data_IF_354223918869
#
_entry.id   IF_354223918869
#
_cell.length_a   1.000
_cell.length_b   1.000
_cell.length_c   1.000
_cell.angle_alpha   90.00
_cell.angle_beta   90.00
_cell.angle_gamma   90.00
#
_symmetry.space_group_name_H-M   'P 1'
#
loop_
_entity.id
_entity.type
_entity.pdbx_description
1 polymer ?
#
# COMPACT_ATOMS: atom_id res chain seq x y z
N UNK A 1 -0.42 55.01 -55.03
CA UNK A 1 -0.05 54.04 -54.17
C UNK A 1 -0.91 53.06 -53.53
N UNK A 2 -0.20 52.07 -53.68
CA UNK A 2 -0.26 50.43 -53.48
C UNK A 2 0.06 50.34 -51.83
N UNK A 3 -1.40 50.04 -50.85
CA UNK A 3 -0.85 48.93 -50.29
C UNK A 3 -1.41 47.64 -50.34
N UNK A 4 -0.29 46.54 -50.04
CA UNK A 4 -0.30 45.11 -50.47
C UNK A 4 -0.84 44.61 -48.50
N UNK A 5 -2.25 44.05 -48.39
CA UNK A 5 -2.61 43.45 -47.10
C UNK A 5 -2.25 41.67 -47.47
N UNK A 6 -0.98 41.25 -46.75
CA UNK A 6 -0.84 39.80 -47.39
C UNK A 6 -1.71 39.52 -45.62
N UNK A 7 -2.73 38.94 -46.09
CA UNK A 7 -3.28 37.42 -45.40
C UNK A 7 -2.78 36.40 -45.35
N UNK A 8 -2.60 36.15 -43.94
CA UNK A 8 -1.69 34.90 -43.46
C UNK A 8 -2.97 33.70 -43.36
N UNK A 9 -3.17 32.90 -43.77
CA UNK A 9 -3.32 31.35 -44.18
C UNK A 9 -3.94 31.03 -42.89
N UNK A 10 -5.22 31.00 -42.01
CA UNK A 10 -5.56 30.33 -41.31
C UNK A 10 -5.07 28.51 -40.89
N UNK A 11 -5.01 28.33 -42.11
CA UNK A 11 -4.52 26.75 -42.20
C UNK A 11 -2.88 26.38 -41.54
N UNK A 12 -2.15 27.35 -41.68
CA UNK A 12 -0.89 26.81 -40.98
C UNK A 12 -0.93 27.19 -39.67
N UNK A 13 -1.44 27.92 -39.10
CA UNK A 13 -1.84 28.36 -37.96
C UNK A 13 -2.32 26.96 -37.00
N UNK A 14 -3.13 26.22 -37.20
CA UNK A 14 -3.45 25.14 -36.66
C UNK A 14 -2.85 23.69 -36.93
N UNK A 15 -2.12 24.06 -37.55
CA UNK A 15 -1.09 22.21 -38.28
C UNK A 15 0.54 22.68 -36.87
N UNK A 16 0.33 23.99 -36.53
CA UNK A 16 1.74 24.17 -35.19
C UNK A 16 0.67 23.67 -34.04
N UNK A 17 -0.26 24.89 -33.90
CA UNK A 17 -1.05 23.56 -32.38
C UNK A 17 -1.33 22.27 -32.26
N UNK A 18 -1.42 21.37 -33.31
CA UNK A 18 -1.19 19.85 -32.91
C UNK A 18 0.09 19.28 -32.52
N UNK A 19 1.21 20.20 -33.72
CA UNK A 19 2.70 19.55 -33.66
C UNK A 19 2.99 20.40 -31.76
N UNK A 20 2.78 21.18 -31.19
CA UNK A 20 2.97 21.59 -29.85
C UNK A 20 2.00 20.97 -28.76
N UNK A 21 1.09 20.39 -29.15
CA UNK A 21 0.01 19.77 -28.15
C UNK A 21 0.50 18.41 -27.79
N UNK A 22 1.21 17.66 -28.96
CA UNK A 22 1.69 16.24 -28.76
C UNK A 22 2.81 16.34 -28.08
N UNK A 23 3.70 17.21 -27.45
CA UNK A 23 5.44 17.29 -26.84
C UNK A 23 5.02 17.00 -25.78
N UNK A 24 3.89 17.32 -24.66
CA UNK A 24 3.64 17.29 -23.69
C UNK A 24 2.96 16.18 -22.81
N UNK A 25 2.60 14.95 -23.43
CA UNK A 25 2.27 14.33 -22.80
C UNK A 25 3.14 12.98 -22.59
N UNK A 26 4.39 13.39 -22.56
CA UNK A 26 5.71 12.28 -21.90
C UNK A 26 6.26 12.62 -20.87
N UNK A 27 4.99 13.05 -19.96
CA UNK A 27 5.19 12.74 -18.25
C UNK A 27 5.22 11.56 -17.97
N UNK A 28 5.84 10.48 -18.67
CA UNK A 28 6.21 9.16 -18.24
C UNK A 28 7.36 9.01 -16.60
N UNK A 29 6.60 9.18 -15.67
CA UNK A 29 7.01 9.35 -14.12
C UNK A 29 7.68 7.96 -14.34
N UNK A 30 8.85 7.86 -14.45
CA UNK A 30 10.08 7.03 -14.21
C UNK A 30 10.24 6.81 -12.81
N UNK A 31 8.73 6.55 -12.32
CA UNK A 31 8.93 5.35 -11.11
C UNK A 31 10.44 4.81 -11.02
N UNK A 32 11.41 4.69 -10.68
CA UNK A 32 12.52 3.46 -10.78
C UNK A 32 12.06 2.53 -9.85
N UNK A 33 12.18 1.61 -11.16
CA UNK A 33 11.58 0.68 -10.86
C UNK A 33 12.20 -0.91 -9.54
N UNK A 34 11.71 -0.19 -8.27
CA UNK A 34 12.74 -1.49 -7.58
C UNK A 34 12.50 -3.27 -8.42
N UNK A 35 14.06 -3.69 -7.91
CA UNK A 35 13.76 -5.04 -8.38
C UNK A 35 12.96 -5.40 -7.16
N UNK A 36 11.60 -6.17 -7.89
CA UNK A 36 10.73 -6.91 -6.67
C UNK A 36 11.09 -8.19 -6.78
N UNK A 37 10.36 -8.87 -5.48
CA UNK A 37 10.44 -10.65 -5.93
C UNK A 37 9.32 -10.71 -6.47
N UNK A 38 8.77 -12.00 -6.28
CA UNK A 38 7.43 -13.40 -6.74
C UNK A 38 7.08 -13.91 -5.48
N UNK A 39 6.07 -14.01 -5.09
CA UNK A 39 5.65 -15.03 -4.63
C UNK A 39 4.94 -16.04 -4.95
N UNK A 40 4.50 -17.47 -4.70
CA UNK A 40 3.51 -17.93 -5.18
C UNK A 40 2.61 -18.38 -4.23
N UNK A 41 1.69 -17.71 -4.28
CA UNK A 41 0.54 -17.51 -3.24
C UNK A 41 -0.41 -18.48 -3.56
N UNK A 42 -0.77 -19.38 -2.76
CA UNK A 42 -2.01 -20.42 -2.60
C UNK A 42 -3.27 -19.73 -1.97
N UNK A 43 -4.34 -19.82 -2.56
CA UNK A 43 -5.40 -19.03 -2.75
C UNK A 43 -6.35 -20.23 -2.36
N UNK A 44 -7.47 -19.75 -1.40
CA UNK A 44 -8.20 -20.42 -0.43
C UNK A 44 -8.59 -21.77 -1.18
N UNK A 45 -8.99 -22.12 -2.51
CA UNK A 45 -9.37 -23.03 -3.42
C UNK A 45 -8.52 -23.94 -3.78
N UNK A 46 -7.21 -23.61 -3.37
CA UNK A 46 -6.16 -24.66 -3.79
C UNK A 46 -5.34 -24.47 -5.10
N UNK A 47 -5.70 -23.44 -5.69
CA UNK A 47 -5.13 -22.42 -7.00
C UNK A 47 -4.14 -22.05 -6.57
N UNK A 48 -2.97 -22.03 -7.39
CA UNK A 48 -1.32 -21.13 -7.38
C UNK A 48 -1.82 -20.01 -8.22
N UNK A 49 -1.35 -18.84 -7.88
CA UNK A 49 -1.13 -17.55 -8.28
C UNK A 49 0.63 -17.44 -8.41
N UNK A 50 1.09 -16.79 -9.28
CA UNK A 50 2.27 -15.61 -8.68
C UNK A 50 2.26 -13.91 -8.79
N UNK A 51 2.43 -13.56 -7.56
CA UNK A 51 2.47 -12.38 -6.89
C UNK A 51 3.64 -11.65 -7.17
N UNK A 52 3.59 -10.70 -8.16
CA UNK A 52 4.89 -9.78 -8.15
C UNK A 52 4.65 -8.77 -6.82
N UNK A 53 5.94 -8.07 -5.80
CA UNK A 53 6.20 -7.62 -4.78
C UNK A 53 7.12 -6.48 -5.39
N UNK A 54 6.94 -5.23 -5.23
CA UNK A 54 8.22 -4.40 -4.65
C UNK A 54 7.65 -3.82 -3.54
N UNK A 55 8.75 -3.02 -3.25
CA UNK A 55 8.73 -2.16 -2.27
C UNK A 55 10.24 -0.85 -2.52
N UNK A 56 9.87 0.39 -1.77
CA UNK A 56 10.85 0.97 -1.71
C UNK A 56 10.86 1.79 -0.41
N UNK A 57 12.51 1.92 0.05
CA UNK A 57 13.12 2.38 0.92
C UNK A 57 12.94 3.96 1.37
N UNK A 58 12.57 4.62 2.18
CA UNK A 58 12.58 6.05 2.26
C UNK A 58 11.87 6.52 3.43
N UNK A 59 12.41 7.96 3.57
CA UNK A 59 11.97 8.06 4.59
C UNK A 59 12.51 8.55 5.99
N UNK A 60 12.35 9.04 6.71
CA UNK A 60 13.07 9.63 8.10
C UNK A 60 13.61 8.24 9.25
N UNK A 61 14.96 8.05 9.28
CA UNK A 61 15.34 6.77 9.99
C UNK A 61 16.51 7.36 10.85
N UNK A 62 16.33 6.60 12.01
CA UNK A 62 17.76 6.81 13.31
C UNK A 62 18.75 6.73 12.46
N UNK A 63 20.07 7.15 12.81
CA UNK A 63 21.36 6.17 12.42
C UNK A 63 21.25 4.84 12.57
N UNK A 64 21.58 4.19 11.95
CA UNK A 64 21.78 2.40 11.92
C UNK A 64 20.70 2.17 11.48
N UNK A 65 19.55 2.39 11.33
CA UNK A 65 18.60 1.94 10.81
C UNK A 65 18.21 1.93 9.78
N UNK A 66 17.45 0.56 9.10
CA UNK A 66 17.16 0.77 7.72
C UNK A 66 16.22 1.72 7.79
N UNK A 67 15.85 2.65 6.50
CA UNK A 67 14.13 3.24 6.18
C UNK A 67 12.94 2.43 6.20
N UNK A 68 12.18 3.46 6.78
CA UNK A 68 10.81 2.91 6.37
C UNK A 68 10.68 2.31 4.92
N UNK A 69 9.51 1.59 4.67
CA UNK A 69 8.87 1.17 3.64
C UNK A 69 8.09 2.64 2.98
N UNK A 70 8.81 3.06 1.74
CA UNK A 70 8.10 4.13 1.33
C UNK A 70 6.68 4.55 0.40
N UNK A 71 6.99 3.15 -0.32
CA UNK A 71 6.43 2.93 -1.19
C UNK A 71 5.93 1.05 -1.01
N UNK A 72 4.72 0.65 -1.29
CA UNK A 72 4.66 -0.66 -1.75
C UNK A 72 3.76 -1.16 -3.14
N UNK A 73 4.23 -2.00 -3.91
CA UNK A 73 3.12 -2.56 -4.85
C UNK A 73 2.78 -4.26 -4.98
N UNK A 74 1.46 -4.32 -4.96
CA UNK A 74 1.46 -5.92 -5.19
C UNK A 74 0.72 -6.13 -7.29
N UNK A 75 1.32 -6.99 -7.43
CA UNK A 75 1.20 -7.27 -8.72
C UNK A 75 0.71 -8.60 -9.37
N UNK A 76 -0.26 -9.08 -9.99
CA UNK A 76 -0.27 -10.46 -10.12
C UNK A 76 -1.57 -10.40 -11.04
N UNK A 77 -2.08 -11.58 -11.63
CA UNK A 77 -2.59 -11.69 -12.60
C UNK A 77 -4.24 -12.60 -12.30
N UNK A 78 -5.17 -12.29 -12.70
CA UNK A 78 -6.10 -12.54 -12.55
C UNK A 78 -6.66 -14.76 -12.51
N UNK A 79 -6.93 -15.01 -12.28
CA UNK A 79 -7.66 -16.24 -12.32
C UNK A 79 -8.63 -16.19 -13.63
N UNK A 80 -8.50 -17.19 -14.44
CA UNK A 80 -9.65 -16.91 -15.35
C UNK A 80 -9.79 -15.67 -16.74
N UNK A 81 -9.56 -14.63 -16.44
CA UNK A 81 -9.48 -13.64 -16.82
C UNK A 81 -8.31 -13.02 -17.68
N UNK A 82 -6.89 -13.25 -16.76
CA UNK A 82 -5.29 -12.81 -16.89
C UNK A 82 -5.69 -11.36 -17.42
N UNK A 83 -6.29 -10.83 -16.41
CA UNK A 83 -6.15 -9.51 -16.12
C UNK A 83 -5.29 -9.33 -15.14
N UNK A 84 -4.35 -8.01 -15.10
CA UNK A 84 -3.49 -7.47 -14.47
C UNK A 84 -4.15 -6.44 -13.06
N UNK A 85 -3.73 -7.34 -12.00
CA UNK A 85 -4.21 -6.13 -10.79
C UNK A 85 -3.09 -6.06 -10.17
N UNK A 86 -3.17 -4.44 -9.79
CA UNK A 86 -2.12 -3.76 -9.20
C UNK A 86 -2.52 -3.36 -7.61
N UNK A 87 -2.23 -3.90 -6.89
CA UNK A 87 -2.65 -3.23 -5.50
C UNK A 87 -1.06 -1.68 -4.75
N UNK A 88 -1.03 -0.93 -4.52
CA UNK A 88 -0.02 0.34 -3.98
C UNK A 88 -0.70 0.92 -3.03
N UNK A 89 0.30 0.70 -2.18
CA UNK A 89 0.66 1.59 -0.77
C UNK A 89 1.71 2.65 -0.74
N UNK A 90 0.99 4.05 -0.84
CA UNK A 90 2.13 4.97 -1.08
C UNK A 90 2.50 5.71 0.32
N UNK A 91 3.34 7.04 0.28
CA UNK A 91 4.02 7.46 1.54
C UNK A 91 3.10 8.21 1.64
N UNK A 92 2.63 8.45 3.14
CA UNK A 92 1.60 8.93 4.29
C UNK A 92 2.29 9.94 4.71
N UNK A 93 2.25 11.15 4.69
CA UNK A 93 2.93 12.33 5.02
C UNK A 93 2.95 12.70 6.58
N UNK A 94 1.91 12.32 7.03
CA UNK A 94 1.78 12.52 8.52
C UNK A 94 1.97 10.78 9.27
N UNK A 95 2.65 9.59 8.56
CA UNK A 95 2.81 8.87 9.01
C UNK A 95 4.46 8.87 8.98
N UNK A 96 4.98 9.37 7.78
CA UNK A 96 6.23 9.23 7.38
C UNK A 96 6.53 8.25 6.73
N UNK A 97 5.86 7.16 6.03
CA UNK A 97 6.49 5.97 5.54
C UNK A 97 4.91 5.93 4.53
N UNK A 98 5.31 4.42 4.03
CA UNK A 98 3.86 3.43 3.54
C UNK A 98 3.48 3.14 4.72
N UNK A 99 2.10 2.33 4.80
CA UNK A 99 1.00 2.58 5.87
C UNK A 99 0.50 1.27 6.49
N UNK A 100 0.97 0.35 5.57
CA UNK A 100 -0.06 -1.16 5.54
C UNK A 100 1.23 -2.37 4.99
N UNK A 101 1.01 -3.33 5.46
CA UNK A 101 2.02 -5.12 5.31
C UNK A 101 0.71 -5.36 5.00
N UNK A 102 0.85 -5.66 3.33
CA UNK A 102 0.12 -6.48 3.06
C UNK A 102 0.86 -8.14 3.56
N UNK A 103 -0.47 -9.26 3.75
CA UNK A 103 0.12 -10.17 4.64
C UNK A 103 -0.99 -11.78 3.37
N UNK A 104 -1.96 -11.03 2.56
CA UNK A 104 -2.81 -12.08 1.83
C UNK A 104 -3.63 -11.42 0.57
N UNK A 105 -3.41 -11.78 -0.34
CA UNK A 105 -4.02 -11.77 -1.85
C UNK A 105 -4.93 -13.14 -1.50
N UNK A 106 -6.35 -13.17 -2.01
CA UNK A 106 -7.33 -14.29 -2.71
C UNK A 106 -8.06 -13.71 -3.86
N UNK A 107 -8.62 -14.35 -4.10
CA UNK A 107 -9.61 -14.72 -5.46
C UNK A 107 -10.97 -15.40 -4.78
N UNK A 108 -11.79 -14.55 -4.93
CA UNK A 108 -13.41 -15.48 -4.80
C UNK A 108 -14.48 -14.73 -5.38
N UNK A 109 -14.90 -16.09 -6.28
CA UNK A 109 -16.15 -15.83 -7.51
C UNK A 109 -15.61 -14.59 -8.52
N UNK A 110 -14.19 -14.48 -9.05
CA UNK A 110 -13.50 -12.95 -9.81
C UNK A 110 -13.36 -12.15 -9.38
N UNK A 111 -13.40 -11.57 -7.42
CA UNK A 111 -13.24 -10.63 -6.92
C UNK A 111 -11.77 -10.78 -6.16
N UNK A 112 -10.76 -9.75 -6.51
CA UNK A 112 -9.46 -10.01 -5.91
C UNK A 112 -9.78 -9.25 -4.21
N UNK A 113 -9.03 -9.67 -3.18
CA UNK A 113 -8.88 -9.58 -1.73
C UNK A 113 -7.81 -9.06 -1.49
N UNK A 114 -7.54 -7.82 -0.66
CA UNK A 114 -6.27 -7.57 -0.49
C UNK A 114 -6.28 -7.84 1.58
N UNK A 115 -6.03 -8.32 2.39
CA UNK A 115 -5.68 -8.01 3.57
C UNK A 115 -4.48 -7.38 4.01
N UNK A 116 -4.19 -6.73 4.66
CA UNK A 116 -3.19 -5.81 5.29
C UNK A 116 -2.76 -5.53 6.49
N UNK A 117 -1.95 -5.52 7.56
CA UNK A 117 -1.48 -5.15 8.94
C UNK A 117 -1.49 -3.27 8.67
N UNK A 118 -1.85 -2.69 9.78
CA UNK A 118 -1.16 -1.44 9.66
C UNK A 118 0.40 -1.23 9.93
N UNK A 119 1.22 -0.70 9.63
CA UNK A 119 2.56 -0.87 9.70
C UNK A 119 2.90 -0.11 10.47
N UNK A 120 3.14 -0.03 12.07
CA UNK A 120 3.03 0.47 13.04
C UNK A 120 2.23 1.62 14.08
N UNK A 121 2.44 1.83 15.28
CA UNK A 121 1.37 2.75 15.70
C UNK A 121 0.43 3.69 15.12
N UNK A 122 0.98 4.15 14.34
CA UNK A 122 1.14 5.95 13.49
C UNK A 122 -0.06 5.55 12.91
N UNK A 123 0.31 4.42 11.91
CA UNK A 123 -0.72 3.63 10.48
C UNK A 123 -1.51 3.36 11.30
N UNK A 124 -1.56 2.50 12.48
CA UNK A 124 -2.89 2.01 13.63
C UNK A 124 -3.85 3.21 13.77
N UNK A 125 -3.08 4.28 14.18
CA UNK A 125 -4.06 5.28 14.59
C UNK A 125 -4.66 5.64 13.44
N UNK A 126 -4.24 6.04 12.41
CA UNK A 126 -4.24 6.38 11.06
C UNK A 126 -5.81 5.31 9.93
N UNK A 127 -5.96 4.17 10.21
CA UNK A 127 -6.60 3.27 10.03
C UNK A 127 -7.52 3.12 10.94
N UNK A 128 -8.02 3.72 12.18
CA UNK A 128 -9.19 3.82 12.91
C UNK A 128 -9.41 2.47 13.50
N UNK A 129 -7.95 2.24 14.35
CA UNK A 129 -7.37 1.30 15.11
C UNK A 129 -8.37 0.00 14.94
N UNK A 130 -8.37 -0.47 13.72
CA UNK A 130 -9.31 -1.89 13.75
C UNK A 130 -8.82 -3.04 14.91
N UNK A 131 -9.81 -3.89 14.89
CA UNK A 131 -9.84 -4.82 15.97
C UNK A 131 -10.47 -5.97 15.90
N UNK A 132 -9.72 -7.68 14.76
CA UNK A 132 -8.54 -7.43 14.45
C UNK A 132 -7.92 -6.44 13.34
N UNK A 133 -6.74 -6.32 13.91
CA UNK A 133 -6.18 -5.36 13.12
C UNK A 133 -5.25 -5.33 11.19
N UNK A 134 -6.34 -5.32 10.94
CA UNK A 134 -6.71 -5.76 9.31
C UNK A 134 -7.14 -4.58 8.90
N UNK A 135 -6.62 -3.74 7.46
CA UNK A 135 -7.15 -3.12 6.57
C UNK A 135 -7.33 -4.23 5.26
N UNK A 136 -8.87 -4.02 5.12
CA UNK A 136 -9.07 -5.19 4.01
C UNK A 136 -9.64 -4.52 3.03
N UNK A 137 -9.18 -4.81 1.40
CA UNK A 137 -9.57 -4.28 0.79
C UNK A 137 -10.30 -5.41 -0.42
N UNK A 138 -11.24 -4.87 -1.31
CA UNK A 138 -11.70 -6.02 -2.29
C UNK A 138 -11.66 -4.95 -3.42
N UNK A 139 -11.66 -5.28 -4.24
CA UNK A 139 -11.32 -4.96 -6.09
C UNK A 139 -12.53 -5.21 -6.69
N UNK A 140 -13.61 -4.31 -7.05
CA UNK A 140 -14.46 -3.59 -7.76
C UNK A 140 -14.38 -3.06 -8.68
N UNK A 141 -14.71 -3.42 -10.15
CA UNK A 141 -14.25 -2.67 -11.22
C UNK A 141 -12.85 -3.00 -11.57
N UNK A 142 -12.64 -1.38 -11.09
CA UNK A 142 -10.79 -0.76 -11.26
C UNK A 142 -10.67 -0.22 -10.32
N UNK A 143 -11.13 -0.57 -9.14
CA UNK A 143 -10.63 0.61 -7.77
C UNK A 143 -10.48 -0.44 -6.65
N UNK A 144 -9.71 -0.51 -5.45
CA UNK A 144 -9.99 -0.90 -4.52
C UNK A 144 -10.61 0.27 -3.22
N UNK A 145 -11.79 -1.03 -2.85
CA UNK A 145 -12.79 -0.62 -2.01
C UNK A 145 -12.01 -1.13 -0.90
N UNK A 146 -12.21 -0.71 0.56
CA UNK A 146 -11.79 -0.83 1.69
C UNK A 146 -12.99 -1.58 2.24
N UNK A 147 -13.00 -2.70 3.21
CA UNK A 147 -14.08 -3.10 3.47
C UNK A 147 -14.23 -3.58 4.83
N UNK A 148 -15.21 -3.61 5.51
CA UNK A 148 -15.36 -4.44 6.81
C UNK A 148 -14.59 -5.59 6.94
N UNK A 149 -14.47 -6.29 8.65
CA UNK A 149 -13.92 -7.67 8.32
C UNK A 149 -15.17 -8.66 7.85
N UNK A 150 -16.38 -8.36 8.34
CA UNK A 150 -17.54 -8.94 8.15
C UNK A 150 -17.85 -9.38 7.03
N UNK A 151 -17.55 -8.42 5.48
CA UNK A 151 -17.68 -8.30 4.31
C UNK A 151 -16.45 -9.49 3.60
N UNK A 152 -15.52 -9.61 4.13
CA UNK A 152 -14.32 -10.79 3.75
C UNK A 152 -15.10 -12.16 3.61
N UNK A 153 -14.80 -12.86 2.54
CA UNK A 153 -15.21 -14.01 2.61
C UNK A 153 -14.74 -15.07 3.64
N UNK A 154 -15.68 -15.97 4.08
CA UNK A 154 -15.30 -16.84 5.22
C UNK A 154 -13.87 -17.76 5.05
N UNK A 155 -14.17 -18.50 3.66
CA UNK A 155 -13.00 -19.04 3.19
C UNK A 155 -12.12 -18.69 3.43
N UNK A 156 -11.21 -17.22 3.02
CA UNK A 156 -10.34 -16.59 3.34
C UNK A 156 -9.73 -16.64 4.92
N UNK A 157 -9.09 -17.20 5.08
CA UNK A 157 -8.95 -18.06 6.26
C UNK A 157 -6.84 -17.72 6.65
N UNK A 158 -6.23 -18.21 5.56
CA UNK A 158 -4.49 -18.51 5.69
C UNK A 158 -3.91 -17.22 5.29
N UNK A 159 -3.21 -16.62 5.83
CA UNK A 159 -2.06 -15.28 5.27
C UNK A 159 -1.12 -16.23 4.73
N UNK A 160 -0.90 -15.73 3.02
CA UNK A 160 -0.51 -16.09 1.97
C UNK A 160 0.76 -15.15 1.62
N UNK A 161 1.38 -14.24 2.20
CA UNK A 161 2.42 -13.41 1.88
C UNK A 161 3.50 -13.52 2.83
N UNK A 162 4.81 -13.54 2.70
CA UNK A 162 5.40 -12.70 3.63
C UNK A 162 5.10 -11.43 4.69
N UNK A 163 5.04 -11.70 5.79
CA UNK A 163 4.62 -10.00 6.36
C UNK A 163 5.94 -9.34 6.76
N UNK A 164 6.45 -9.78 7.56
CA UNK A 164 7.48 -8.87 8.57
C UNK A 164 8.90 -8.77 7.31
N UNK A 165 9.95 -7.82 7.37
CA UNK A 165 10.45 -7.53 6.12
C UNK A 165 10.52 -8.31 5.73
N UNK A 166 9.63 -8.50 4.44
CA UNK A 166 9.56 -9.28 3.44
C UNK A 166 9.76 -8.98 2.49
N UNK A 167 11.12 -8.08 2.11
CA UNK A 167 12.13 -8.21 0.99
C UNK A 167 13.29 -8.76 1.22
N UNK A 168 13.82 -8.39 2.57
CA UNK A 168 14.90 -9.16 3.39
C UNK A 168 14.87 -10.94 3.19
N UNK A 169 13.71 -11.14 4.06
CA UNK A 169 12.91 -12.55 4.12
C UNK A 169 12.90 -13.43 2.50
N UNK A 170 12.86 -12.70 1.48
CA UNK A 170 12.51 -13.12 -0.08
C UNK A 170 13.87 -13.67 -0.30
N UNK A 171 14.88 -12.33 -0.34
CA UNK A 171 16.43 -12.58 -0.03
C UNK A 171 17.21 -13.59 0.71
N UNK A 172 16.66 -14.02 2.03
CA UNK A 172 17.13 -14.65 2.98
C UNK A 172 16.95 -16.48 2.16
N UNK A 173 15.32 -16.77 1.79
CA UNK A 173 15.25 -17.89 1.31
C UNK A 173 15.53 -18.12 -0.28
N UNK A 174 16.05 -17.37 -0.57
CA UNK A 174 16.71 -17.69 -1.95
C UNK A 174 16.15 -18.02 -3.58
N UNK A 175 14.71 -18.05 -3.49
CA UNK A 175 13.86 -18.97 -4.48
C UNK A 175 13.03 -17.50 -5.11
N UNK A 176 12.44 -17.38 -6.07
CA UNK A 176 12.06 -16.66 -6.88
C UNK A 176 11.51 -17.58 -8.40
N UNK A 177 9.91 -17.68 -8.14
CA UNK A 177 9.09 -17.11 -6.96
C UNK A 177 9.54 -17.84 -5.72
N UNK A 178 9.34 -17.38 -4.73
CA UNK A 178 9.16 -17.93 -3.41
C UNK A 178 7.97 -18.94 -3.20
N UNK A 179 8.37 -20.01 -3.01
CA UNK A 179 7.22 -21.33 -2.97
C UNK A 179 6.41 -21.14 -1.71
N UNK A 180 4.77 -21.45 -2.13
CA UNK A 180 3.99 -21.35 -1.26
C UNK A 180 3.89 -22.39 0.18
N UNK A 181 4.88 -23.06 0.06
CA UNK A 181 5.21 -24.01 1.23
C UNK A 181 6.42 -23.60 1.83
N UNK A 182 7.33 -22.53 1.20
CA UNK A 182 8.47 -21.71 2.19
C UNK A 182 7.42 -20.56 2.66
N UNK A 183 6.25 -20.01 2.20
CA UNK A 183 5.41 -18.58 3.27
C UNK A 183 4.65 -19.08 4.18
N UNK A 184 4.17 -20.64 3.93
CA UNK A 184 3.18 -20.97 4.62
C UNK A 184 4.82 -21.34 5.77
N UNK A 185 5.24 -22.24 5.96
CA UNK A 185 6.70 -21.93 7.21
C UNK A 185 7.23 -20.50 7.52
N UNK A 186 7.12 -19.39 6.77
CA UNK A 186 7.07 -18.61 7.44
C UNK A 186 6.27 -18.15 8.37
N UNK A 187 4.68 -18.02 7.69
CA UNK A 187 3.85 -17.60 8.33
C UNK A 187 3.39 -18.37 9.41
N UNK A 188 3.48 -19.67 9.52
CA UNK A 188 3.79 -20.69 10.81
C UNK A 188 4.69 -20.38 11.80
N UNK A 189 5.45 -19.07 11.38
CA UNK A 189 6.39 -19.21 12.62
C UNK A 189 6.15 -17.79 12.85
N UNK A 190 5.37 -17.20 12.87
CA UNK A 190 4.69 -15.85 13.56
C UNK A 190 4.01 -16.32 15.03
N UNK A 191 4.68 -15.14 15.66
CA UNK A 191 4.05 -15.22 16.79
C UNK A 191 2.59 -14.99 17.17
N UNK A 192 2.01 -14.01 16.90
CA UNK A 192 0.91 -13.49 16.88
C UNK A 192 -0.05 -14.46 15.90
N UNK A 193 -1.27 -15.02 16.78
CA UNK A 193 -2.44 -15.57 16.06
C UNK A 193 -2.88 -15.08 15.01
N UNK A 194 -2.60 -13.48 15.04
CA UNK A 194 -3.61 -12.43 13.85
C UNK A 194 -2.81 -12.42 13.10
N UNK A 195 -1.62 -13.48 12.85
CA UNK A 195 -0.26 -13.47 11.25
C UNK A 195 -0.33 -14.58 11.13
N UNK A 196 -1.13 -15.91 11.61
CA UNK A 196 -1.24 -17.05 11.26
C UNK A 196 -2.47 -17.43 10.29
N UNK A 197 -3.44 -16.68 10.86
CA UNK A 197 -5.01 -16.62 10.80
C UNK A 197 -5.74 -15.54 10.77
N UNK A 198 -6.66 -15.47 9.76
CA UNK A 198 -7.86 -14.47 9.71
C UNK A 198 -8.54 -14.52 10.89
N UNK A 199 -8.35 -13.98 11.95
CA UNK A 199 -9.18 -13.83 12.79
C UNK A 199 -10.77 -13.15 12.41
N UNK A 200 -11.85 -13.85 13.24
CA UNK A 200 -12.97 -13.10 12.72
C UNK A 200 -13.21 -12.24 14.77
N UNK A 201 -12.66 -12.52 15.12
CA UNK A 201 -13.03 -12.05 16.69
C UNK A 201 -11.95 -11.07 17.28
N UNK A 202 -12.60 -10.43 17.88
CA UNK A 202 -11.83 -8.99 18.07
C UNK A 202 -9.86 -9.59 19.49
N UNK A 203 -9.11 -9.24 19.04
CA UNK A 203 -7.99 -9.56 19.94
C UNK A 203 -7.71 -8.88 21.37
N UNK A 204 -7.06 -9.88 22.17
CA UNK A 204 -6.87 -9.14 23.36
C UNK A 204 -6.10 -7.65 23.30
N UNK A 205 -5.96 -6.91 24.37
CA UNK A 205 -5.16 -5.93 24.79
C UNK A 205 -3.70 -6.37 24.96
N UNK A 206 -2.72 -5.58 23.99
CA UNK A 206 -1.58 -6.21 23.87
C UNK A 206 -0.87 -7.16 22.84
N UNK A 207 -1.62 -7.63 22.17
CA UNK A 207 -1.38 -8.44 20.67
C UNK A 207 -1.62 -7.27 19.51
N UNK A 208 -1.72 -7.23 18.13
CA UNK A 208 -1.99 -7.00 16.94
C UNK A 208 -1.92 -4.92 17.40
N UNK A 209 -0.82 -4.82 17.53
CA UNK A 209 -1.33 -3.01 18.11
C UNK A 209 -2.18 -2.57 18.88
N UNK A 210 -2.81 -3.06 19.50
CA UNK A 210 -4.28 -2.57 20.33
C UNK A 210 -3.38 -2.32 21.70
N UNK A 211 -2.04 -2.15 22.26
CA UNK A 211 -1.11 -1.71 22.72
C UNK A 211 -0.58 -0.40 22.62
N UNK A 212 -0.77 0.10 21.49
CA UNK A 212 -0.93 1.27 20.53
C UNK A 212 -1.05 2.70 21.74
N UNK A 213 -0.70 3.61 21.81
CA UNK A 213 -1.65 4.48 22.76
C UNK A 213 -2.41 5.38 21.17
N UNK A 214 -3.19 5.66 21.76
CA UNK A 214 -4.72 6.53 21.09
C UNK A 214 -3.85 7.98 20.72
N UNK A 215 -4.12 8.41 19.25
CA UNK A 215 -3.56 9.43 19.15
C UNK A 215 -5.02 10.08 17.85
N UNK A 216 -4.84 11.44 17.67
CA UNK A 216 -5.46 12.22 16.88
C UNK A 216 -4.64 13.04 15.97
N UNK A 217 -4.37 12.77 14.44
CA UNK A 217 -4.22 13.39 13.66
C UNK A 217 -4.40 14.72 13.99
N UNK A 218 -3.99 16.01 14.12
CA UNK A 218 -4.16 17.48 14.35
C UNK A 218 -3.11 18.51 13.64
N UNK A 219 -3.49 19.12 12.98
CA UNK A 219 -2.63 20.01 11.83
C UNK A 219 -1.43 19.50 11.68
N UNK A 220 -1.65 18.34 10.83
CA UNK A 220 0.00 17.32 10.40
C UNK A 220 0.12 16.48 11.61
N UNK A 221 0.17 16.85 12.90
CA UNK A 221 0.75 15.96 13.63
C UNK A 221 0.12 15.09 14.61
N UNK A 222 0.59 14.22 14.75
CA UNK A 222 -0.07 13.10 15.70
C UNK A 222 0.25 13.22 17.32
N UNK A 223 -1.18 13.72 18.33
CA UNK A 223 -0.73 14.05 19.36
C UNK A 223 -1.86 13.48 20.24
N UNK A 224 -2.01 13.48 21.70
CA UNK A 224 -3.00 12.71 22.68
C UNK A 224 -4.45 13.33 22.41
N UNK A 225 -5.57 12.84 22.20
CA UNK A 225 -7.19 13.49 22.15
C UNK A 225 -6.83 14.47 23.19
N UNK A 226 -6.42 14.76 24.28
CA UNK A 226 -6.67 15.52 25.20
C UNK A 226 -5.26 16.07 25.52
N UNK A 227 -4.17 16.69 24.76
CA UNK A 227 -3.51 17.48 24.91
C UNK A 227 -3.72 19.00 24.79
N UNK A 228 -3.87 19.59 25.39
CA UNK A 228 -3.80 21.01 25.53
C UNK A 228 -2.79 21.42 25.04
N UNK A 229 -1.26 21.30 25.47
CA UNK A 229 -0.13 21.52 25.21
C UNK A 229 0.37 21.55 24.17
N UNK A 230 0.61 20.48 23.64
CA UNK A 230 0.77 20.38 22.01
C UNK A 230 -0.31 20.53 21.18
N UNK A 231 -1.32 20.93 21.66
CA UNK A 231 -2.43 21.30 20.10
C UNK A 231 -2.45 22.94 20.44
N UNK A 232 -2.03 23.84 21.59
CA UNK A 232 -1.08 25.27 21.75
C UNK A 232 -0.22 25.28 20.88
N UNK A 233 0.76 24.02 21.44
CA UNK A 233 2.15 24.17 20.32
C UNK A 233 1.67 24.70 19.19
N UNK A 234 1.10 23.57 18.13
CA UNK A 234 0.88 23.53 17.06
C UNK A 234 -0.04 24.60 16.07
N UNK A 235 -0.83 25.24 16.80
CA UNK A 235 -1.52 26.38 17.09
C UNK A 235 -0.95 27.85 16.87
N UNK A 236 0.43 27.73 17.79
CA UNK A 236 1.17 28.96 17.74
C UNK A 236 2.32 28.57 16.23
N UNK A 237 1.74 27.58 15.26
CA UNK A 237 3.16 26.99 14.17
C UNK A 237 4.20 26.62 14.92
N UNK A 238 4.78 25.90 15.92
CA UNK A 238 5.88 25.37 16.47
C UNK A 238 5.54 23.75 15.47
N UNK A 239 6.58 22.96 15.15
CA UNK A 239 6.09 21.79 14.90
C UNK A 239 5.85 21.27 13.38
N UNK A 240 5.23 22.83 12.72
CA UNK A 240 4.35 22.26 11.04
C UNK A 240 6.14 22.46 10.17
N UNK A 241 5.87 21.20 9.54
CA UNK A 241 7.26 21.68 8.19
C UNK A 241 6.81 22.86 7.84
N UNK A 242 7.35 23.30 7.20
CA UNK A 242 7.84 24.59 5.65
C UNK A 242 7.57 23.76 4.61
N UNK A 243 6.39 23.60 4.08
CA UNK A 243 6.31 23.55 2.61
C UNK A 243 7.13 23.88 1.39
#
# INVERSE_FOLDING_TARGET
MRKHNVMLNPSILLQRIVQLGLVTMMGLSMSACSDGWKEEVLLHDGQKIIVKRAVEHGGRHELFQDPPYSEQRLEWKMPGTGETIIWEDHFSQDVGSATLLPMLVDVQQGIAYVVANPLGCLAYNKWGRPNPPYVIFKHEGKEWKRIPLQELPAEIRTPNLILSLPDEKAKQIGKNPVPAEEIRKVVSGYFQPEYKSILREPVTKGSGGTSCEELVLYKGSWIMPNDPVARKMLDQGFGQAKK
#
